data_IF_350175663301
#
_entry.id   IF_350175663301
#
_cell.length_a   1.000
_cell.length_b   1.000
_cell.length_c   1.000
_cell.angle_alpha   90.00
_cell.angle_beta   90.00
_cell.angle_gamma   90.00
#
_symmetry.space_group_name_H-M   'P 1'
#
loop_
_entity.id
_entity.type
_entity.pdbx_description
1 polymer ?
#
# COMPACT_ATOMS: atom_id res chain seq x y z
N UNK A 1 -13.71 -6.21 34.38
CA UNK A 1 -13.33 -6.63 33.03
C UNK A 1 -14.56 -8.09 32.86
N UNK A 2 -15.13 -8.02 31.59
CA UNK A 2 -16.25 -8.65 31.53
C UNK A 2 -15.30 -10.08 30.91
N UNK A 3 -16.05 -10.97 30.73
CA UNK A 3 -15.50 -12.80 30.24
C UNK A 3 -15.19 -12.53 28.84
N UNK A 4 -13.81 -12.64 28.28
CA UNK A 4 -13.23 -12.58 27.31
C UNK A 4 -14.57 -13.60 26.07
N UNK A 5 -14.67 -13.38 25.07
CA UNK A 5 -15.53 -13.83 24.00
C UNK A 5 -14.60 -14.26 22.84
N UNK A 6 -14.75 -15.66 22.47
CA UNK A 6 -13.99 -16.45 21.15
C UNK A 6 -14.68 -16.21 20.36
N UNK A 7 -14.29 -15.25 19.36
CA UNK A 7 -14.83 -15.44 18.06
C UNK A 7 -14.31 -16.20 17.00
N UNK A 8 -14.78 -17.28 16.26
CA UNK A 8 -14.18 -18.50 15.49
C UNK A 8 -14.20 -17.85 14.27
N UNK A 9 -13.17 -17.06 14.09
CA UNK A 9 -12.38 -16.88 11.98
C UNK A 9 -12.49 -17.97 11.28
N UNK A 10 -13.63 -17.78 9.96
CA UNK A 10 -13.83 -18.67 8.75
C UNK A 10 -12.25 -18.35 8.10
N UNK A 11 -12.26 -18.97 7.49
CA UNK A 11 -10.76 -18.85 6.52
C UNK A 11 -11.00 -18.06 5.08
N UNK A 12 -12.60 -17.80 5.22
CA UNK A 12 -13.46 -16.90 4.19
C UNK A 12 -13.31 -15.58 4.28
N UNK A 13 -13.25 -15.22 5.45
CA UNK A 13 -13.49 -13.39 6.11
C UNK A 13 -12.33 -13.10 4.80
N UNK A 14 -12.18 -12.11 4.30
CA UNK A 14 -11.47 -11.35 3.09
C UNK A 14 -10.70 -10.30 3.77
N UNK A 15 -10.85 -10.11 4.92
CA UNK A 15 -9.78 -9.01 5.65
C UNK A 15 -8.76 -8.89 6.11
N UNK A 16 -8.08 -10.13 5.94
CA UNK A 16 -6.66 -10.55 6.04
C UNK A 16 -6.25 -11.40 4.72
N UNK A 17 -5.65 -10.63 3.95
CA UNK A 17 -4.76 -11.13 2.51
C UNK A 17 -3.42 -11.03 2.97
N UNK A 18 -2.72 -12.15 3.82
CA UNK A 18 -1.73 -12.18 3.75
C UNK A 18 -0.98 -13.40 3.19
N UNK A 19 -0.21 -13.69 2.29
CA UNK A 19 0.34 -14.78 1.46
C UNK A 19 1.10 -15.42 2.20
N UNK A 20 0.38 -16.86 2.78
CA UNK A 20 1.62 -17.59 2.61
C UNK A 20 1.82 -19.12 2.29
N UNK A 21 2.52 -19.59 1.56
CA UNK A 21 2.55 -20.59 0.11
C UNK A 21 3.43 -21.08 1.05
N UNK A 22 2.69 -22.76 1.59
CA UNK A 22 3.01 -23.63 1.67
C UNK A 22 4.05 -24.23 2.39
N UNK A 23 2.90 -24.58 4.00
CA UNK A 23 3.88 -25.75 5.33
C UNK A 23 2.09 -25.98 6.01
N UNK A 24 2.34 -27.29 5.56
CA UNK A 24 0.94 -28.18 6.14
C UNK A 24 0.81 -27.69 7.69
N UNK A 25 0.98 -26.58 8.45
CA UNK A 25 1.05 -26.57 9.97
C UNK A 25 0.23 -27.08 10.53
N UNK A 26 -0.12 -28.24 11.25
CA UNK A 26 -1.33 -28.34 12.09
C UNK A 26 -2.29 -26.80 12.61
N UNK A 27 -3.46 -26.47 11.98
CA UNK A 27 -3.84 -25.38 12.21
C UNK A 27 -3.92 -25.05 13.35
N UNK A 28 -3.40 -23.68 13.78
CA UNK A 28 -3.06 -22.87 14.98
C UNK A 28 -4.37 -21.80 14.73
N UNK A 29 -5.79 -22.17 14.94
CA UNK A 29 -6.37 -21.38 14.91
C UNK A 29 -6.57 -20.02 15.48
N UNK A 30 -5.78 -18.81 15.11
CA UNK A 30 -5.85 -17.61 15.64
C UNK A 30 -6.95 -16.64 16.32
N UNK A 31 -7.35 -17.51 17.80
CA UNK A 31 -8.33 -17.03 18.57
C UNK A 31 -8.23 -15.75 18.71
N UNK A 32 -9.07 -15.09 17.87
CA UNK A 32 -8.62 -13.05 18.35
C UNK A 32 -10.04 -13.06 19.54
N UNK A 33 -9.24 -13.16 20.76
CA UNK A 33 -9.84 -12.98 22.06
C UNK A 33 -10.41 -11.43 21.97
N UNK A 34 -11.94 -11.22 22.25
CA UNK A 34 -12.51 -10.08 22.23
C UNK A 34 -12.87 -9.61 23.61
N UNK A 35 -12.57 -8.66 24.12
CA UNK A 35 -13.49 -8.10 25.63
C UNK A 35 -14.19 -6.81 25.84
N UNK A 36 -14.52 -6.52 26.69
CA UNK A 36 -14.95 -5.04 27.03
C UNK A 36 -14.96 -4.36 28.33
N UNK A 37 -14.84 -3.34 28.19
CA UNK A 37 -14.66 -2.28 29.77
C UNK A 37 -15.94 -2.49 30.36
N UNK A 38 -16.04 -1.87 31.24
CA UNK A 38 -17.09 -1.38 32.26
C UNK A 38 -18.58 -0.95 31.64
N UNK A 39 -17.35 0.79 31.17
CA UNK A 39 -18.01 1.75 30.89
C UNK A 39 -18.70 2.00 29.27
N UNK A 40 -17.83 0.54 28.67
CA UNK A 40 -18.31 0.07 27.61
C UNK A 40 -18.79 -1.09 27.61
N UNK A 41 -19.61 -1.92 27.82
CA UNK A 41 -19.98 -3.32 27.94
C UNK A 41 -19.89 -4.39 26.29
N UNK A 42 -20.68 -3.56 25.60
CA UNK A 42 -21.13 -3.65 24.03
C UNK A 42 -19.93 -3.18 23.45
N UNK A 43 -18.93 -3.10 23.55
CA UNK A 43 -17.29 -2.69 22.60
C UNK A 43 -16.73 -3.84 22.62
N UNK A 44 -16.86 -4.67 21.92
CA UNK A 44 -16.28 -5.94 21.85
C UNK A 44 -15.21 -6.01 21.27
N UNK A 45 -14.06 -5.71 21.58
CA UNK A 45 -12.95 -4.98 20.60
C UNK A 45 -11.34 -6.47 21.26
N UNK A 46 -10.28 -6.28 20.59
CA UNK A 46 -9.21 -7.08 20.80
C UNK A 46 -8.38 -5.91 21.89
N UNK A 47 -7.16 -6.02 22.56
CA UNK A 47 -6.45 -5.54 23.50
C UNK A 47 -7.14 -4.40 23.75
N UNK A 48 -8.18 -4.47 24.48
CA UNK A 48 -9.05 -3.14 25.18
C UNK A 48 -8.37 -2.49 26.29
N UNK A 49 -7.48 -3.03 27.03
CA UNK A 49 -6.68 -2.44 28.18
C UNK A 49 -5.74 -1.44 27.49
N UNK A 50 -5.53 -1.47 26.23
CA UNK A 50 -4.17 -0.59 25.53
C UNK A 50 -4.72 0.17 24.23
N UNK A 51 -5.93 0.13 23.89
CA UNK A 51 -6.29 1.09 22.34
C UNK A 51 -7.90 1.22 22.72
N UNK A 52 -8.55 1.40 24.24
CA UNK A 52 -9.35 2.07 24.27
C UNK A 52 -9.01 2.97 25.56
N UNK A 53 -9.46 4.39 25.24
CA UNK A 53 -9.37 5.34 26.56
C UNK A 53 -7.27 5.84 26.42
N UNK A 54 -6.91 5.26 25.21
CA UNK A 54 -5.33 5.78 25.54
C UNK A 54 -5.06 6.50 24.79
N UNK A 55 -5.94 7.49 24.76
CA UNK A 55 -5.58 9.14 24.04
C UNK A 55 -4.97 9.13 22.88
N UNK A 56 -5.73 8.13 22.18
CA UNK A 56 -5.24 8.42 20.53
C UNK A 56 -6.48 7.61 19.89
N UNK A 57 -6.86 8.05 18.64
CA UNK A 57 -8.02 7.79 17.97
C UNK A 57 -7.58 6.38 17.14
N UNK A 58 -8.08 5.25 18.00
CA UNK A 58 -8.00 3.86 17.21
C UNK A 58 -9.19 3.60 16.08
N UNK A 59 -8.99 4.57 14.67
CA UNK A 59 -10.28 4.77 13.70
C UNK A 59 -9.87 3.29 13.04
N UNK A 60 -9.74 2.47 13.53
CA UNK A 60 -9.72 0.66 12.74
C UNK A 60 -10.38 -0.36 13.48
N UNK A 61 -10.56 -1.51 12.88
CA UNK A 61 -11.68 -2.36 13.45
C UNK A 61 -12.80 -1.82 13.93
N UNK A 62 -13.41 -2.00 15.62
CA UNK A 62 -14.45 -1.97 16.08
C UNK A 62 -14.30 -0.71 17.05
N UNK A 63 -12.99 -0.01 17.13
CA UNK A 63 -12.97 1.11 18.34
C UNK A 63 -13.44 2.21 18.14
N UNK A 64 -13.52 2.97 17.24
CA UNK A 64 -13.85 3.87 16.77
C UNK A 64 -15.36 3.95 16.44
N UNK A 65 -16.37 2.80 17.44
CA UNK A 65 -18.24 2.83 16.99
C UNK A 65 -18.45 3.53 18.34
N UNK A 66 -20.34 3.75 18.13
CA UNK A 66 -20.61 4.40 18.97
C UNK A 66 -21.02 3.28 20.34
N UNK A 67 -21.04 2.16 20.00
CA UNK A 67 -20.31 0.97 21.01
C UNK A 67 -19.16 1.12 21.91
N UNK A 68 -18.05 1.72 21.40
CA UNK A 68 -16.74 1.75 22.40
C UNK A 68 -16.66 3.38 22.57
N UNK A 69 -17.75 4.40 22.06
CA UNK A 69 -17.76 5.36 22.47
C UNK A 69 -17.07 5.99 22.11
N UNK A 70 -16.50 6.04 20.50
CA UNK A 70 -15.99 6.12 20.08
C UNK A 70 -14.33 6.59 20.36
N UNK A 71 -13.62 5.36 20.81
CA UNK A 71 -12.30 5.01 21.65
C UNK A 71 -12.67 5.37 22.58
N UNK A 72 -13.63 5.46 23.19
CA UNK A 72 -14.02 6.26 24.92
C UNK A 72 -13.77 7.38 24.46
N UNK A 73 -14.13 8.27 23.79
CA UNK A 73 -14.03 9.73 23.26
C UNK A 73 -13.21 10.08 22.33
N UNK A 74 -11.43 9.48 22.78
CA UNK A 74 -10.33 9.79 21.90
C UNK A 74 -10.98 10.19 20.09
N UNK A 75 -11.46 9.43 19.61
CA UNK A 75 -12.03 9.78 18.26
C UNK A 75 -13.27 10.71 17.82
N UNK A 76 -13.35 11.23 18.98
CA UNK A 76 -14.76 12.40 18.72
C UNK A 76 -14.31 13.44 18.06
N UNK A 77 -13.02 14.10 18.05
CA UNK A 77 -12.53 15.11 17.66
C UNK A 77 -12.12 15.10 15.95
N UNK A 78 -12.19 13.84 16.11
CA UNK A 78 -11.40 13.15 14.55
C UNK A 78 -13.12 13.20 13.86
N UNK A 79 -13.54 12.43 14.69
CA UNK A 79 -15.16 12.27 13.52
C UNK A 79 -15.86 13.42 13.27
N UNK A 80 -15.92 14.45 14.78
CA UNK A 80 -16.31 15.95 14.16
C UNK A 80 -15.88 16.51 13.07
N UNK A 81 -14.32 16.72 13.11
CA UNK A 81 -13.68 16.86 11.58
C UNK A 81 -13.41 16.38 10.15
N UNK A 82 -13.22 14.63 10.76
CA UNK A 82 -13.54 14.54 9.18
C UNK A 82 -14.87 13.19 9.25
N UNK A 83 -15.98 13.63 9.50
CA UNK A 83 -16.98 12.48 9.57
C UNK A 83 -17.18 11.36 8.69
N UNK A 84 -16.62 11.50 7.76
CA UNK A 84 -16.45 10.44 6.23
C UNK A 84 -14.95 9.88 6.19
N UNK A 85 -14.15 10.14 6.51
CA UNK A 85 -12.75 9.88 6.62
C UNK A 85 -12.46 8.39 7.36
N UNK A 86 -11.57 7.40 6.63
CA UNK A 86 -11.03 6.40 6.90
C UNK A 86 -9.75 6.38 7.02
N UNK A 87 -9.22 7.33 8.44
CA UNK A 87 -7.73 6.98 8.43
C UNK A 87 -7.70 6.35 9.86
N UNK A 88 -6.82 5.16 9.16
CA UNK A 88 -6.50 3.91 10.87
C UNK A 88 -6.17 4.82 12.08
N UNK A 89 -5.21 5.74 12.07
CA UNK A 89 -4.59 6.35 13.39
C UNK A 89 -4.56 7.77 13.00
N UNK A 90 -5.36 8.87 12.82
CA UNK A 90 -5.01 9.91 12.59
C UNK A 90 -4.28 10.79 13.12
N UNK A 91 -4.41 10.79 14.86
CA UNK A 91 -3.48 11.14 15.61
C UNK A 91 -2.05 11.31 15.35
N UNK A 92 -1.75 10.49 14.03
CA UNK A 92 -0.27 10.22 14.08
C UNK A 92 0.10 10.02 12.73
N UNK A 93 -1.12 10.50 11.58
CA UNK A 93 -0.73 10.30 10.36
C UNK A 93 -1.09 11.90 9.54
N UNK A 94 -2.33 12.53 10.50
CA UNK A 94 -2.71 13.46 9.35
C UNK A 94 -1.73 14.86 9.90
N UNK A 95 -1.53 15.83 9.06
CA UNK A 95 -0.65 16.85 9.38
C UNK A 95 0.83 16.54 9.86
N UNK A 96 1.52 15.35 9.44
CA UNK A 96 2.46 14.97 9.95
C UNK A 96 3.54 15.37 8.74
N UNK A 97 2.97 15.85 7.24
CA UNK A 97 3.94 16.48 6.14
C UNK A 97 4.12 15.30 5.19
N UNK A 98 3.78 14.06 5.30
CA UNK A 98 3.33 13.08 4.01
C UNK A 98 2.18 13.17 3.64
N UNK A 99 1.89 12.80 2.35
CA UNK A 99 0.74 12.94 1.76
C UNK A 99 0.52 11.35 1.61
N UNK A 100 -0.94 10.82 2.43
CA UNK A 100 -1.33 9.60 2.52
C UNK A 100 -2.60 9.45 2.45
N UNK A 101 -3.90 10.27 2.78
CA UNK A 101 -5.06 10.53 2.99
C UNK A 101 -5.99 10.97 1.78
N UNK A 102 -5.35 11.35 1.00
CA UNK A 102 -5.50 12.14 -0.42
C UNK A 102 -6.99 12.26 -0.75
N UNK A 103 -8.00 12.94 -0.10
CA UNK A 103 -9.18 12.99 -0.31
C UNK A 103 -10.01 14.07 0.64
N UNK A 104 -10.70 14.59 -0.31
CA UNK A 104 -11.62 16.26 0.26
C UNK A 104 -12.33 14.95 1.59
N UNK A 105 -12.73 14.03 1.77
CA UNK A 105 -13.03 13.32 2.93
C UNK A 105 -12.42 13.72 4.30
N UNK A 106 -11.43 13.47 3.85
CA UNK A 106 -9.71 13.03 4.70
C UNK A 106 -9.26 14.67 5.19
N UNK A 107 -9.97 16.09 4.44
CA UNK A 107 -9.20 16.98 4.25
C UNK A 107 -8.12 17.00 3.63
N UNK A 108 -7.67 16.19 2.77
CA UNK A 108 -6.36 16.21 2.13
C UNK A 108 -5.01 15.57 3.13
N UNK A 109 -5.47 14.85 3.76
CA UNK A 109 -4.74 14.14 4.72
C UNK A 109 -4.23 15.46 6.07
N UNK A 110 -5.49 16.22 6.05
CA UNK A 110 -5.05 17.69 6.99
C UNK A 110 -3.93 19.09 6.47
N UNK A 111 -4.16 18.70 5.18
CA UNK A 111 -3.83 19.86 4.03
C UNK A 111 -2.24 19.23 3.33
N UNK A 112 -1.63 17.89 3.96
CA UNK A 112 -0.37 17.56 3.67
C UNK A 112 -0.59 17.27 1.76
N UNK A 113 -1.71 16.73 1.49
CA UNK A 113 -1.87 16.70 0.13
C UNK A 113 -2.00 17.77 -0.97
N UNK A 114 -2.50 19.11 -0.39
CA UNK A 114 -2.29 20.44 -1.19
C UNK A 114 -1.43 20.48 -2.52
N UNK A 115 -0.13 20.18 -2.15
CA UNK A 115 0.84 20.91 -2.50
C UNK A 115 0.82 19.75 -3.92
N UNK A 116 0.81 18.49 -3.62
CA UNK A 116 0.94 17.34 -4.51
C UNK A 116 -0.72 17.69 -5.55
N UNK A 117 -1.65 17.85 -5.00
CA UNK A 117 -2.57 18.14 -5.67
C UNK A 117 -2.88 19.42 -6.87
N UNK A 118 -1.91 20.10 -6.29
CA UNK A 118 -1.81 21.71 -7.19
C UNK A 118 -0.61 21.13 -8.02
N UNK A 119 -0.09 20.64 -8.27
CA UNK A 119 1.43 19.82 -8.75
C UNK A 119 0.79 19.34 -10.02
N UNK A 120 0.20 18.22 -9.36
CA UNK A 120 -0.44 17.09 -10.04
C UNK A 120 -2.15 16.61 -9.94
N UNK A 121 -3.15 17.60 -10.57
CA UNK A 121 -4.31 17.76 -10.31
C UNK A 121 -5.03 16.48 -10.70
N UNK A 122 -4.90 15.54 -12.04
CA UNK A 122 -5.56 14.64 -12.16
C UNK A 122 -4.51 13.39 -12.27
N UNK A 123 -3.41 13.59 -10.87
CA UNK A 123 -2.66 11.58 -10.70
C UNK A 123 -3.60 12.11 -9.56
N UNK A 124 -4.04 10.30 -9.32
CA UNK A 124 -4.85 9.44 -8.50
C UNK A 124 -4.52 8.29 -8.43
N UNK A 125 -3.36 8.68 -7.38
CA UNK A 125 -2.93 7.26 -7.03
C UNK A 125 -3.04 7.12 -5.59
N UNK A 126 -2.82 5.80 -4.64
CA UNK A 126 -2.75 5.40 -3.43
C UNK A 126 -2.08 6.30 -2.53
N UNK A 127 -0.69 6.34 -2.98
CA UNK A 127 0.64 6.68 -2.18
C UNK A 127 1.34 7.89 -2.86
N UNK A 128 0.61 8.81 -2.80
CA UNK A 128 1.50 9.86 -3.29
C UNK A 128 2.05 10.72 -3.45
N UNK A 129 2.97 10.77 -2.06
CA UNK A 129 4.18 10.35 -2.11
C UNK A 129 5.49 9.57 -2.84
N UNK A 130 4.92 8.09 -2.94
CA UNK A 130 5.82 7.76 -4.28
C UNK A 130 6.33 8.74 -5.27
N UNK A 131 5.37 10.01 -5.73
CA UNK A 131 5.71 10.53 -6.79
C UNK A 131 6.94 11.30 -6.35
N UNK A 132 7.34 11.00 -7.74
CA UNK A 132 8.66 12.23 -7.47
C UNK A 132 9.59 11.71 -6.25
N UNK A 133 9.69 10.24 -5.73
CA UNK A 133 10.46 9.84 -4.96
C UNK A 133 12.17 9.06 -5.14
N UNK A 134 12.30 9.32 -6.55
CA UNK A 134 13.60 9.05 -7.28
C UNK A 134 13.71 7.89 -7.32
N UNK A 135 12.66 6.88 -7.16
CA UNK A 135 12.26 5.56 -8.32
C UNK A 135 11.43 5.56 -9.05
N UNK A 136 11.47 4.87 -10.13
CA UNK A 136 10.63 4.66 -11.06
C UNK A 136 9.02 3.86 -10.70
N UNK A 137 8.19 4.34 -9.91
CA UNK A 137 6.86 3.56 -9.55
C UNK A 137 6.14 3.93 -11.14
N UNK A 138 5.56 2.47 -11.45
CA UNK A 138 4.94 1.95 -12.95
C UNK A 138 3.76 2.39 -12.62
N UNK A 139 2.49 1.67 -13.21
CA UNK A 139 1.36 1.25 -13.40
C UNK A 139 0.49 2.98 -13.38
N UNK A 140 0.01 3.41 -12.32
CA UNK A 140 -0.75 4.55 -11.86
C UNK A 140 0.02 5.82 -11.96
N UNK A 141 1.28 5.45 -11.47
CA UNK A 141 2.30 6.55 -11.53
C UNK A 141 3.17 6.82 -12.37
N UNK A 142 3.16 5.90 -13.28
CA UNK A 142 3.95 6.46 -14.61
C UNK A 142 2.68 6.88 -15.53
N UNK A 143 2.07 7.89 -15.31
CA UNK A 143 1.34 8.32 -16.56
C UNK A 143 1.91 9.88 -16.62
N UNK A 144 1.20 10.19 -17.51
CA UNK A 144 1.46 11.67 -17.99
C UNK A 144 0.72 12.68 -16.99
N UNK A 145 -0.54 12.54 -16.31
CA UNK A 145 -0.86 12.96 -15.62
C UNK A 145 -0.68 13.22 -14.11
N UNK A 146 0.26 12.23 -13.80
CA UNK A 146 1.47 12.10 -12.73
C UNK A 146 2.67 12.30 -12.90
N UNK A 147 2.39 13.20 -14.20
CA UNK A 147 4.24 13.46 -14.92
C UNK A 147 5.34 12.91 -15.13
N UNK A 148 4.58 11.07 -15.31
CA UNK A 148 5.70 10.21 -15.83
C UNK A 148 6.24 10.07 -14.28
N UNK A 149 5.54 9.37 -12.96
CA UNK A 149 6.05 9.29 -11.98
C UNK A 149 6.75 10.72 -11.46
N UNK A 150 6.54 11.91 -11.61
CA UNK A 150 6.95 13.27 -11.09
C UNK A 150 8.17 13.00 -12.26
N UNK A 151 8.82 12.59 -12.85
CA UNK A 151 10.15 12.33 -13.85
C UNK A 151 10.69 11.67 -13.71
N UNK A 152 10.58 10.22 -12.51
CA UNK A 152 11.43 9.29 -12.25
C UNK A 152 11.41 8.20 -13.33
N UNK A 153 9.92 8.40 -14.13
CA UNK A 153 10.27 7.08 -14.66
C UNK A 153 10.55 7.78 -16.51
N UNK A 154 11.07 8.52 -16.87
CA UNK A 154 11.48 9.38 -18.07
C UNK A 154 12.06 8.45 -18.44
N UNK A 155 13.31 7.94 -17.74
CA UNK A 155 14.63 7.45 -18.71
C UNK A 155 13.96 6.05 -19.15
N UNK A 156 13.18 5.37 -18.59
CA UNK A 156 12.79 4.48 -18.52
C UNK A 156 11.29 4.39 -20.13
N UNK A 157 10.56 5.02 -20.24
CA UNK A 157 9.66 5.78 -21.29
C UNK A 157 10.69 5.74 -22.08
N UNK A 158 11.45 6.76 -22.21
CA UNK A 158 12.61 6.81 -23.44
C UNK A 158 13.25 6.11 -24.24
N UNK A 159 13.61 4.76 -22.82
CA UNK A 159 14.23 3.92 -23.48
C UNK A 159 13.81 2.25 -24.09
N UNK A 160 12.58 2.12 -23.54
CA UNK A 160 11.40 1.36 -23.86
C UNK A 160 10.18 1.99 -23.98
N UNK A 161 9.80 2.60 -24.64
CA UNK A 161 8.18 2.72 -24.91
C UNK A 161 7.79 1.83 -25.24
N UNK A 162 7.59 1.04 -25.27
CA UNK A 162 6.42 -0.04 -25.55
C UNK A 162 6.54 -1.44 -24.37
N UNK A 163 7.42 -1.09 -23.65
CA UNK A 163 7.48 -2.20 -22.54
C UNK A 163 6.21 -2.05 -21.53
N UNK A 164 5.59 -3.00 -21.22
CA UNK A 164 4.54 -2.82 -20.57
C UNK A 164 4.90 -3.45 -19.19
N UNK A 165 6.06 -3.93 -18.77
CA UNK A 165 6.20 -4.11 -17.22
C UNK A 165 5.80 -2.93 -16.24
N UNK A 166 4.69 -3.98 -15.14
CA UNK A 166 4.31 -3.19 -14.33
C UNK A 166 5.15 -2.51 -12.96
N UNK A 167 6.34 -3.11 -12.63
CA UNK A 167 7.36 -2.95 -12.52
C UNK A 167 9.22 -2.24 -12.80
N UNK A 168 8.72 -1.47 -13.32
CA UNK A 168 9.80 -0.81 -14.19
C UNK A 168 11.15 -0.53 -14.00
N UNK A 169 11.26 -0.42 -11.90
CA UNK A 169 12.42 -1.14 -11.89
C UNK A 169 13.12 -2.26 -11.90
N UNK A 170 12.48 -3.21 -12.38
CA UNK A 170 13.18 -4.69 -12.52
C UNK A 170 13.89 -4.72 -13.72
N UNK A 171 13.18 -3.35 -15.19
CA UNK A 171 13.95 -3.80 -16.26
C UNK A 171 15.13 -3.22 -15.84
N UNK A 172 16.47 -4.33 -16.40
CA UNK A 172 17.78 -3.34 -16.15
C UNK A 172 18.46 -3.50 -14.49
N UNK A 173 17.77 -4.40 -14.15
CA UNK A 173 18.22 -4.27 -12.33
C UNK A 173 20.09 -5.24 -12.21
N UNK A 174 19.92 -5.86 -12.84
CA UNK A 174 21.15 -7.07 -13.15
C UNK A 174 20.66 -8.73 -12.94
N UNK A 175 19.51 -8.80 -12.49
CA UNK A 175 19.35 -10.01 -12.36
C UNK A 175 18.11 -10.50 -13.85
N UNK A 176 18.11 -11.96 -14.21
CA UNK A 176 17.33 -11.88 -15.23
C UNK A 176 15.54 -12.39 -14.99
N UNK A 177 14.95 -11.30 -15.16
CA UNK A 177 13.39 -11.20 -14.90
C UNK A 177 13.07 -11.72 -15.93
N UNK A 178 13.35 -13.86 -16.28
CA UNK A 178 12.83 -14.44 -17.66
C UNK A 178 11.31 -14.76 -16.73
N UNK A 179 10.30 -13.56 -17.25
CA UNK A 179 9.11 -14.03 -17.18
C UNK A 179 8.41 -12.60 -17.94
N UNK A 180 7.14 -13.40 -18.64
CA UNK A 180 6.27 -12.09 -19.17
C UNK A 180 5.76 -10.89 -18.43
N UNK A 181 5.92 -9.71 -18.28
CA UNK A 181 5.86 -8.83 -19.66
C UNK A 181 7.55 -8.25 -19.54
N UNK A 182 8.75 -8.84 -19.00
CA UNK A 182 10.24 -8.13 -18.24
C UNK A 182 11.16 -8.95 -19.77
N UNK A 183 10.77 -9.44 -19.80
CA UNK A 183 11.59 -10.81 -20.58
C UNK A 183 11.39 -10.68 -22.30
N UNK A 184 10.81 -9.68 -22.38
CA UNK A 184 10.48 -9.24 -23.73
C UNK A 184 11.25 -8.35 -24.90
N UNK A 185 11.08 -8.75 -26.30
CA UNK A 185 12.12 -7.64 -26.89
C UNK A 185 11.35 -6.25 -26.55
N UNK A 186 10.19 -6.11 -26.62
CA UNK A 186 9.49 -4.13 -26.02
C UNK A 186 10.13 -3.88 -24.83
N UNK A 187 10.67 -5.00 -23.92
CA UNK A 187 11.48 -4.54 -22.59
C UNK A 187 13.07 -4.66 -22.66
N UNK A 188 13.56 -4.87 -23.77
CA UNK A 188 14.86 -5.22 -24.52
C UNK A 188 15.72 -6.58 -23.22
N UNK A 189 15.08 -7.86 -23.72
CA UNK A 189 15.28 -8.65 -22.97
C UNK A 189 15.77 -8.20 -21.71
N UNK A 190 15.00 -7.71 -20.49
CA UNK A 190 14.93 -7.45 -19.04
C UNK A 190 16.22 -6.41 -19.53
N UNK A 191 16.15 -5.41 -20.07
CA UNK A 191 17.32 -4.36 -19.80
C UNK A 191 18.52 -4.96 -20.63
N UNK A 192 19.03 -6.12 -20.67
CA UNK A 192 19.89 -7.08 -21.63
C UNK A 192 20.44 -8.02 -20.45
N UNK A 193 18.99 -7.79 -19.16
CA UNK A 193 19.93 -8.80 -18.03
C UNK A 193 19.99 -10.33 -18.90
N UNK A 194 18.77 -10.56 -19.61
CA UNK A 194 18.73 -12.06 -19.79
C UNK A 194 19.56 -11.92 -21.38
N UNK A 195 19.94 -11.07 -21.89
CA UNK A 195 20.75 -11.78 -23.13
C UNK A 195 21.97 -12.32 -22.71
N UNK A 196 22.61 -12.28 -22.00
CA UNK A 196 24.09 -13.19 -21.03
C UNK A 196 23.75 -14.06 -19.89
N UNK A 197 22.29 -14.32 -19.79
CA UNK A 197 21.67 -14.91 -18.44
C UNK A 197 22.14 -16.28 -18.58
N UNK A 198 23.36 -16.59 -18.26
CA UNK A 198 24.56 -18.40 -18.20
C UNK A 198 23.77 -18.91 -17.22
N UNK A 199 22.30 -19.30 -17.80
CA UNK A 199 21.86 -20.83 -17.10
C UNK A 199 22.64 -21.85 -17.48
N UNK A 200 23.58 -22.34 -16.56
CA UNK A 200 24.68 -23.41 -16.40
C UNK A 200 25.79 -23.88 -17.83
N UNK A 201 26.26 -22.55 -18.35
CA UNK A 201 27.36 -21.80 -19.26
C UNK A 201 27.06 -22.21 -20.89
N UNK A 202 26.04 -21.98 -20.85
CA UNK A 202 25.28 -21.91 -22.43
C UNK A 202 24.36 -20.69 -22.26
N UNK A 203 25.29 -19.66 -23.09
CA UNK A 203 24.43 -18.23 -23.26
C UNK A 203 23.20 -18.35 -24.77
N UNK A 204 22.27 -18.29 -24.72
CA UNK A 204 20.81 -18.04 -25.49
C UNK A 204 21.38 -16.59 -25.90
N UNK A 205 21.99 -16.96 -26.98
CA UNK A 205 22.18 -15.10 -27.68
C UNK A 205 21.24 -14.88 -28.34
N UNK A 206 20.19 -14.02 -27.81
CA UNK A 206 19.11 -13.31 -28.61
C UNK A 206 20.25 -12.56 -29.58
N UNK A 207 20.17 -13.12 -30.51
CA UNK A 207 20.77 -12.30 -32.08
C UNK A 207 19.96 -11.93 -32.16
N UNK A 208 20.46 -10.05 -32.40
CA UNK A 208 19.89 -8.84 -32.74
C UNK A 208 19.37 -8.00 -32.16
N UNK A 209 20.10 -7.23 -30.84
CA UNK A 209 19.68 -6.35 -30.65
C UNK A 209 20.52 -4.76 -31.33
N UNK A 210 19.84 -4.38 -32.17
CA UNK A 210 20.06 -3.20 -32.77
C UNK A 210 20.18 -2.14 -31.53
N UNK A 211 21.31 -1.61 -31.18
CA UNK A 211 21.68 -0.23 -30.70
C UNK A 211 20.07 0.75 -31.43
N UNK A 212 19.01 0.97 -29.94
CA UNK A 212 18.42 1.91 -30.11
C UNK A 212 19.40 3.62 -30.64
N UNK A 213 20.31 3.69 -31.13
CA UNK A 213 20.67 5.47 -31.49
C UNK A 213 20.18 6.50 -31.55
#
# INVERSE_FOLDING_TARGET
MQTPQVQKINENDHSFKGTFRGVKKKGIQRVLVTSSTAEYPNCMVTNVKFLIDDGKCDNFGDYNTQECGYDAGDCIEFNEKYPNCKAYTPDQSFGDGFCEYNTVQCGYDGGDCLEFNEKYPNCTVDSPSSVGDKYCDGLAYNTEACGFDGGDCIWFNERYPNCTAPFPMDIGNGQCDDFEPYNTQECGFDGGDCINACLGGWCSVATEVKAVT
#
